data_IF_814410496198
#
_entry.id   IF_814410496198
#
_cell.length_a   1.000
_cell.length_b   1.000
_cell.length_c   1.000
_cell.angle_alpha   90.00
_cell.angle_beta   90.00
_cell.angle_gamma   90.00
#
_symmetry.space_group_name_H-M   'P 1'
#
loop_
_entity.id
_entity.type
_entity.pdbx_description
1 polymer ?
#
# COMPACT_ATOMS: atom_id res chain seq x y z
N UNK A 1 -8.68 0.96 8.75
CA UNK A 1 -7.48 1.42 7.66
C UNK A 1 -6.85 1.66 8.64
N UNK A 2 -5.64 1.30 7.94
CA UNK A 2 -3.85 1.50 8.69
C UNK A 2 -3.34 2.67 7.95
N UNK A 3 -2.61 3.59 8.56
CA UNK A 3 -1.71 4.31 7.82
C UNK A 3 -0.31 3.83 7.47
N UNK A 4 0.01 2.55 8.18
CA UNK A 4 1.24 1.70 8.17
C UNK A 4 1.26 0.66 6.97
N UNK A 5 2.16 1.01 6.10
CA UNK A 5 1.95 -0.16 5.19
C UNK A 5 2.92 -1.47 5.66
N UNK A 6 3.77 -1.07 6.54
CA UNK A 6 4.28 -3.16 6.98
C UNK A 6 3.28 -3.65 7.86
N UNK A 7 2.37 -2.78 9.01
CA UNK A 7 1.28 -3.29 9.73
C UNK A 7 0.61 -4.11 8.70
N UNK A 8 -0.32 -3.44 7.47
CA UNK A 8 -0.83 -4.29 6.43
C UNK A 8 -0.28 -5.34 5.73
N UNK A 9 0.76 -5.03 5.62
CA UNK A 9 1.63 -6.18 5.07
C UNK A 9 1.67 -7.37 5.69
N UNK A 10 1.95 -7.32 7.07
CA UNK A 10 2.32 -8.31 7.90
C UNK A 10 0.52 -8.88 8.50
N UNK A 11 -0.21 -8.02 8.47
CA UNK A 11 -1.72 -8.65 8.96
C UNK A 11 -2.99 -8.63 7.66
N UNK A 12 -2.93 -7.88 6.66
CA UNK A 12 -3.82 -8.11 6.27
C UNK A 12 -3.81 -9.49 5.30
N UNK A 13 -4.88 -10.49 4.85
CA UNK A 13 -4.72 -11.01 3.24
C UNK A 13 -4.92 -10.38 2.10
N UNK A 14 -5.44 -9.07 1.96
CA UNK A 14 -5.75 -8.26 1.21
C UNK A 14 -5.71 -6.88 1.44
N UNK A 15 -4.85 -6.32 1.07
CA UNK A 15 -4.74 -4.58 0.75
C UNK A 15 -5.48 -4.23 -0.36
N UNK A 16 -6.42 -3.17 -0.46
CA UNK A 16 -7.01 -1.71 -1.07
C UNK A 16 -6.04 -0.68 -0.92
N UNK A 17 -5.81 -0.52 -1.79
CA UNK A 17 -5.12 0.95 -1.99
C UNK A 17 -6.40 1.99 -2.61
N UNK A 18 -6.64 2.91 -2.19
CA UNK A 18 -7.56 3.84 -2.27
C UNK A 18 -6.97 5.00 -2.57
N UNK A 19 -7.55 6.17 -3.77
CA UNK A 19 -7.17 7.39 -3.97
C UNK A 19 -7.88 8.29 -2.89
N UNK A 20 -7.36 9.30 -3.31
CA UNK A 20 -7.80 10.96 -2.67
C UNK A 20 -9.22 10.99 -3.18
N UNK A 21 -9.94 11.86 -2.57
CA UNK A 21 -11.54 12.30 -2.91
C UNK A 21 -11.25 12.69 -3.83
N UNK A 22 -12.52 12.49 -4.94
CA UNK A 22 -12.97 11.02 -4.38
C UNK A 22 -13.01 9.80 -4.46
N UNK A 23 -13.12 9.07 -3.65
CA UNK A 23 -11.84 7.83 -3.38
C UNK A 23 -12.68 6.72 -4.31
N UNK A 24 -11.86 6.21 -4.58
CA UNK A 24 -11.66 4.91 -5.79
C UNK A 24 -10.71 3.68 -5.92
N UNK A 25 -11.16 2.83 -5.99
CA UNK A 25 -9.80 1.87 -5.63
C UNK A 25 -8.96 2.22 -6.54
N UNK A 26 -8.12 2.14 -6.51
CA UNK A 26 -6.52 2.08 -7.20
C UNK A 26 -6.03 0.97 -7.61
N UNK A 27 -5.50 0.20 -6.48
CA UNK A 27 -4.96 -1.39 -6.54
C UNK A 27 -5.56 -2.26 -5.35
N UNK A 28 -5.20 -3.20 -5.90
CA UNK A 28 -5.93 -4.71 -4.94
C UNK A 28 -4.64 -5.57 -5.25
N UNK A 29 -3.79 -5.84 -3.67
CA UNK A 29 -2.85 -6.86 -3.53
C UNK A 29 -3.75 -7.93 -2.59
N UNK A 30 -3.27 -9.47 -3.18
CA UNK A 30 -3.35 -10.36 -2.18
C UNK A 30 -2.41 -11.01 -1.80
N UNK A 31 -2.35 -11.44 -0.40
CA UNK A 31 -1.39 -11.59 0.42
C UNK A 31 -1.20 -13.25 0.79
N UNK A 32 -1.38 -14.26 -0.38
CA UNK A 32 -0.91 -15.93 -0.50
C UNK A 32 0.07 -15.71 0.96
N UNK A 33 1.19 -15.20 1.70
CA UNK A 33 1.92 -15.56 2.56
C UNK A 33 1.56 -16.14 3.74
N UNK A 34 1.97 -17.72 3.99
CA UNK A 34 1.38 -18.28 5.58
C UNK A 34 2.34 -17.33 6.44
N UNK A 35 1.62 -17.30 7.55
CA UNK A 35 1.61 -17.09 8.97
C UNK A 35 2.74 -17.69 9.84
N UNK A 36 3.50 -17.01 10.39
CA UNK A 36 3.77 -15.82 10.60
C UNK A 36 4.57 -14.87 9.73
N UNK A 37 4.47 -13.82 8.87
CA UNK A 37 4.64 -13.42 7.91
C UNK A 37 6.35 -12.24 8.18
N UNK A 38 7.31 -12.81 7.57
CA UNK A 38 8.00 -12.44 8.11
C UNK A 38 9.16 -11.23 7.03
N UNK A 39 8.98 -9.40 7.40
CA UNK A 39 9.18 -8.90 6.10
C UNK A 39 11.00 -8.96 5.61
N UNK A 40 11.45 -8.85 6.76
CA UNK A 40 13.31 -9.24 6.11
C UNK A 40 13.81 -10.45 5.74
N UNK A 41 12.86 -11.09 6.28
CA UNK A 41 13.18 -12.79 5.86
C UNK A 41 12.61 -13.32 4.17
N UNK A 42 11.41 -12.21 3.82
CA UNK A 42 11.15 -12.45 2.40
C UNK A 42 10.88 -11.40 1.23
N UNK A 43 11.81 -11.97 0.44
CA UNK A 43 11.96 -11.14 -0.73
C UNK A 43 10.73 -10.68 -1.78
N UNK A 44 9.61 -11.79 -1.56
CA UNK A 44 8.30 -11.26 -2.11
C UNK A 44 7.73 -9.77 -1.69
N UNK A 45 7.69 -9.95 0.09
CA UNK A 45 6.74 -9.16 0.65
C UNK A 45 7.99 -7.92 0.83
N UNK A 46 9.04 -7.67 0.62
CA UNK A 46 9.73 -6.45 0.15
C UNK A 46 9.68 -5.56 -1.05
N UNK A 47 9.65 -6.62 -2.19
CA UNK A 47 9.33 -6.15 -3.46
C UNK A 47 7.79 -5.24 -3.26
N UNK A 48 6.63 -6.24 -2.62
CA UNK A 48 5.36 -5.35 -2.35
C UNK A 48 5.32 -4.32 -1.65
N UNK A 49 6.51 -4.12 -0.49
CA UNK A 49 6.37 -3.47 0.45
C UNK A 49 7.04 -1.79 -0.50
N UNK A 50 7.95 -2.05 -1.02
CA UNK A 50 8.58 -1.07 -2.02
C UNK A 50 7.33 -0.45 -2.68
N UNK A 51 6.97 -0.92 -3.97
CA UNK A 51 5.46 -0.49 -4.66
C UNK A 51 4.87 -0.17 -4.09
N UNK A 52 4.29 -0.25 -3.00
CA UNK A 52 3.24 0.10 -1.80
C UNK A 52 3.52 1.66 -1.85
N UNK A 53 5.09 1.62 -0.83
CA UNK A 53 5.67 2.85 -0.44
C UNK A 53 5.61 3.46 -2.14
N UNK A 54 6.20 3.27 -3.32
CA UNK A 54 6.10 3.96 -4.70
C UNK A 54 4.73 4.95 -4.78
N UNK A 55 3.65 4.28 -4.40
CA UNK A 55 2.33 4.32 -5.29
C UNK A 55 1.66 5.39 -4.44
N UNK A 56 2.10 4.92 -2.58
CA UNK A 56 1.65 6.12 -1.85
C UNK A 56 2.04 7.37 -1.91
N UNK A 57 3.69 7.64 -2.67
CA UNK A 57 4.29 8.67 -2.44
C UNK A 57 3.50 9.53 -3.89
N UNK A 58 3.36 8.59 -4.89
CA UNK A 58 2.70 9.12 -6.19
C UNK A 58 1.19 9.77 -5.73
N UNK A 59 0.71 9.20 -5.10
CA UNK A 59 -0.61 10.04 -4.67
C UNK A 59 -0.68 10.86 -4.18
N UNK A 60 0.48 11.40 -3.32
CA UNK A 60 0.51 12.72 -2.24
C UNK A 60 1.09 13.76 -3.32
N UNK A 61 1.76 13.65 -3.93
CA UNK A 61 2.30 14.70 -5.20
C UNK A 61 1.26 14.76 -6.03
N UNK A 62 0.11 13.57 -6.70
CA UNK A 62 -0.84 14.34 -7.46
C UNK A 62 -1.76 14.77 -6.80
N UNK A 63 -2.31 14.66 -5.47
CA UNK A 63 -2.67 15.20 -4.75
C UNK A 63 -2.54 17.12 -4.17
N UNK A 64 -1.16 17.32 -4.07
CA UNK A 64 -0.73 18.19 -4.14
C UNK A 64 -1.00 19.46 -5.18
N UNK A 65 -0.79 18.66 -6.24
CA UNK A 65 -0.80 19.48 -7.72
C UNK A 65 -2.11 19.97 -8.01
N UNK A 66 -3.69 19.64 -6.89
CA UNK A 66 -4.74 19.80 -7.39
C UNK A 66 -5.59 20.57 -6.60
N UNK A 67 -4.93 21.59 -5.61
CA UNK A 67 -5.14 22.47 -4.44
C UNK A 67 -4.97 24.07 -4.89
N UNK A 68 -4.86 24.47 -6.16
CA UNK A 68 -4.51 25.94 -6.61
C UNK A 68 -5.45 26.06 -7.66
N UNK A 69 -6.87 25.91 -8.05
CA UNK A 69 -7.73 26.51 -8.66
C UNK A 69 -8.82 26.71 -8.10
#
# INVERSE_FOLDING_TARGET
MTHDVEEALVLANRILLLSNKPTHVLETFTLDEARPRDLDNSPTLARRKEHLIALFRQLEESAGNGAAD
#
